data_IF_913626620469
#
_entry.id   IF_913626620469
#
_cell.length_a   1.000
_cell.length_b   1.000
_cell.length_c   1.000
_cell.angle_alpha   90.00
_cell.angle_beta   90.00
_cell.angle_gamma   90.00
#
_symmetry.space_group_name_H-M   'P 1'
#
loop_
_entity.id
_entity.type
_entity.pdbx_description
1 polymer ?
#
# COMPACT_ATOMS: atom_id res chain seq x y z
N UNK A 1 11.83 -47.54 -21.73
CA UNK A 1 12.10 -48.16 -20.38
C UNK A 1 13.42 -48.84 -20.34
N UNK A 2 14.14 -49.00 -19.41
CA UNK A 2 15.63 -49.04 -19.04
C UNK A 2 15.72 -50.79 -18.80
N UNK A 3 16.05 -51.39 -19.79
CA UNK A 3 16.11 -52.93 -19.68
C UNK A 3 17.52 -53.52 -19.79
N UNK A 4 17.62 -54.79 -19.15
CA UNK A 4 19.03 -55.54 -19.17
C UNK A 4 19.45 -55.78 -20.37
N UNK A 5 18.68 -56.03 -21.31
CA UNK A 5 18.35 -56.94 -22.74
C UNK A 5 18.68 -55.52 -23.91
N UNK A 6 19.17 -54.53 -23.59
CA UNK A 6 19.40 -53.76 -24.41
C UNK A 6 21.06 -53.77 -24.76
N UNK A 7 21.80 -53.16 -25.87
CA UNK A 7 23.28 -53.43 -26.44
C UNK A 7 23.75 -52.32 -25.82
N UNK A 8 22.56 -51.14 -25.09
CA UNK A 8 23.43 -50.22 -24.55
C UNK A 8 23.42 -50.31 -22.75
N UNK A 9 24.98 -50.18 -22.18
CA UNK A 9 24.46 -50.95 -20.21
C UNK A 9 23.80 -49.84 -20.06
N UNK A 10 22.91 -50.45 -18.75
CA UNK A 10 22.07 -49.51 -18.01
C UNK A 10 22.88 -48.05 -17.62
N UNK A 11 24.12 -48.31 -17.61
CA UNK A 11 25.02 -46.89 -17.23
C UNK A 11 24.73 -45.71 -18.02
N UNK A 12 24.81 -45.74 -19.38
CA UNK A 12 24.35 -45.30 -20.38
C UNK A 12 22.93 -44.83 -20.52
N UNK A 13 22.12 -45.79 -20.51
CA UNK A 13 20.59 -45.23 -20.58
C UNK A 13 20.24 -44.48 -19.68
N UNK A 14 20.95 -44.44 -18.16
CA UNK A 14 20.58 -44.36 -17.70
C UNK A 14 20.92 -42.27 -18.19
N UNK A 15 22.58 -42.13 -18.52
CA UNK A 15 22.56 -41.07 -18.35
C UNK A 15 22.05 -40.32 -19.49
N UNK A 16 21.55 -40.67 -20.69
CA UNK A 16 20.57 -40.38 -21.82
C UNK A 16 19.31 -40.27 -21.27
N UNK A 17 18.87 -40.82 -20.38
CA UNK A 17 17.44 -40.58 -19.71
C UNK A 17 17.47 -39.27 -18.46
N UNK A 18 18.91 -39.49 -18.14
CA UNK A 18 18.93 -37.92 -16.97
C UNK A 18 18.87 -38.39 -15.58
N UNK A 19 18.24 -40.13 -15.36
CA UNK A 19 17.87 -40.70 -14.19
C UNK A 19 19.01 -41.22 -13.32
N UNK A 20 19.25 -40.86 -12.06
CA UNK A 20 20.01 -41.55 -11.43
C UNK A 20 19.54 -43.18 -11.15
N UNK A 21 20.94 -43.62 -11.28
CA UNK A 21 21.23 -45.43 -11.52
C UNK A 21 20.49 -46.02 -10.72
N UNK A 22 20.50 -44.89 -9.09
CA UNK A 22 19.75 -46.26 -8.00
C UNK A 22 18.60 -45.92 -8.02
N UNK A 23 17.93 -45.30 -8.52
CA UNK A 23 16.58 -44.85 -9.08
C UNK A 23 16.14 -46.33 -9.48
N UNK A 24 16.66 -47.17 -9.97
CA UNK A 24 16.40 -48.24 -10.86
C UNK A 24 16.31 -49.58 -9.95
N UNK A 25 17.45 -49.75 -9.43
CA UNK A 25 17.60 -50.38 -8.42
C UNK A 25 16.70 -50.71 -6.88
N UNK A 26 15.70 -48.99 -6.57
CA UNK A 26 15.30 -48.51 -5.67
C UNK A 26 14.08 -49.84 -5.58
N UNK A 27 13.49 -50.78 -4.33
CA UNK A 27 12.67 -51.35 -4.42
C UNK A 27 11.86 -50.88 -2.98
N UNK A 28 10.71 -50.12 -3.23
CA UNK A 28 10.10 -50.05 -2.47
C UNK A 28 9.73 -50.99 -1.03
N UNK A 29 10.11 -50.54 0.16
CA UNK A 29 10.05 -51.12 1.41
C UNK A 29 8.64 -51.14 1.69
N UNK A 30 7.86 -52.34 1.66
CA UNK A 30 6.45 -52.29 2.49
C UNK A 30 6.31 -51.98 4.07
N UNK A 31 5.71 -50.25 3.82
CA UNK A 31 5.13 -49.72 5.04
C UNK A 31 5.14 -50.83 6.28
N UNK A 32 5.62 -50.68 7.14
CA UNK A 32 5.28 -50.98 8.22
C UNK A 32 4.06 -51.02 8.67
N UNK A 33 3.18 -52.08 8.96
CA UNK A 33 1.34 -52.22 9.52
C UNK A 33 1.59 -51.12 10.71
N UNK A 34 2.68 -51.42 11.99
CA UNK A 34 2.47 -50.83 13.33
C UNK A 34 2.54 -49.32 12.84
N UNK A 35 3.35 -49.12 12.15
CA UNK A 35 4.46 -47.51 12.20
C UNK A 35 2.84 -46.95 10.93
N UNK A 36 2.21 -47.31 9.88
CA UNK A 36 0.87 -47.03 9.48
C UNK A 36 -0.14 -46.61 10.24
N UNK A 37 -0.80 -47.84 11.39
CA UNK A 37 -1.78 -47.19 12.60
C UNK A 37 -1.13 -46.35 13.83
N UNK A 38 0.12 -46.18 14.14
CA UNK A 38 0.71 -45.20 14.87
C UNK A 38 0.86 -43.60 13.89
N UNK A 39 0.77 -43.64 12.81
CA UNK A 39 0.32 -42.72 12.11
C UNK A 39 -0.94 -41.75 11.99
N UNK A 40 -1.49 -42.94 11.77
CA UNK A 40 -3.05 -42.78 11.35
C UNK A 40 -3.64 -41.98 13.03
N UNK A 41 -3.21 -42.33 14.11
CA UNK A 41 -3.51 -41.68 15.40
C UNK A 41 -2.69 -41.08 15.59
N UNK A 42 -1.82 -40.65 15.09
CA UNK A 42 -1.09 -39.33 15.33
C UNK A 42 -1.83 -38.03 14.45
N UNK A 43 -2.42 -38.34 13.41
CA UNK A 43 -2.77 -37.55 12.45
C UNK A 43 -4.62 -37.27 13.21
N UNK A 44 -5.15 -38.12 13.58
CA UNK A 44 -6.38 -37.90 14.21
C UNK A 44 -5.91 -37.14 15.61
N UNK A 45 -5.65 -37.62 16.09
CA UNK A 45 -4.81 -36.20 17.33
C UNK A 45 -4.18 -34.87 17.11
N UNK A 46 -3.88 -34.85 15.55
CA UNK A 46 -2.95 -33.75 15.30
C UNK A 46 -4.55 -32.82 14.61
N UNK A 47 -5.74 -33.30 14.04
CA UNK A 47 -6.93 -33.30 13.42
C UNK A 47 -7.53 -32.16 14.74
N UNK A 48 -7.71 -33.20 16.26
CA UNK A 48 -8.42 -32.93 17.22
C UNK A 48 -7.68 -31.25 17.74
N UNK A 49 -6.58 -31.78 17.89
CA UNK A 49 -5.68 -30.49 18.74
C UNK A 49 -6.18 -29.07 17.56
N UNK A 50 -5.86 -29.50 15.93
CA UNK A 50 -5.87 -28.09 15.39
C UNK A 50 -7.66 -27.91 15.33
N UNK A 51 -8.76 -28.82 15.42
CA UNK A 51 -10.39 -27.99 15.60
C UNK A 51 -9.94 -27.66 16.83
N UNK A 52 -9.89 -28.00 17.81
CA UNK A 52 -10.11 -27.33 19.04
C UNK A 52 -9.12 -25.83 19.34
N UNK A 53 -8.25 -25.85 18.87
CA UNK A 53 -7.11 -24.62 19.10
C UNK A 53 -6.47 -24.39 17.78
N UNK A 54 -7.12 -24.18 16.88
CA UNK A 54 -6.47 -24.13 15.49
C UNK A 54 -5.88 -23.20 15.51
N UNK A 55 -5.08 -22.23 16.18
CA UNK A 55 -3.75 -21.46 16.26
C UNK A 55 -2.17 -21.71 17.14
N UNK A 56 -3.03 -23.23 16.94
CA UNK A 56 -1.68 -23.69 17.79
C UNK A 56 -0.42 -24.13 16.38
N UNK A 57 0.72 -24.04 16.32
CA UNK A 57 1.45 -24.41 15.46
C UNK A 57 2.34 -25.90 16.05
N UNK A 58 3.06 -26.75 15.08
CA UNK A 58 4.01 -28.00 15.36
C UNK A 58 4.78 -27.92 16.72
N UNK A 59 5.23 -26.52 16.78
CA UNK A 59 5.97 -26.51 18.29
C UNK A 59 4.64 -27.23 19.65
N UNK A 60 3.30 -26.56 19.30
CA UNK A 60 3.01 -26.71 20.81
C UNK A 60 1.93 -27.77 20.42
N UNK A 61 1.64 -28.28 19.13
CA UNK A 61 1.12 -29.32 18.91
C UNK A 61 2.17 -30.84 19.21
N UNK A 62 3.20 -30.92 18.84
CA UNK A 62 4.54 -32.07 19.31
C UNK A 62 4.69 -31.88 20.87
N UNK A 63 4.25 -31.10 21.94
CA UNK A 63 4.32 -31.23 23.08
C UNK A 63 2.85 -31.49 24.15
N UNK A 64 2.03 -31.14 23.15
CA UNK A 64 0.71 -32.14 23.40
C UNK A 64 0.72 -33.60 23.61
N UNK A 65 1.26 -34.12 21.74
CA UNK A 65 1.43 -34.88 21.70
C UNK A 65 2.13 -36.08 23.02
N UNK A 66 2.93 -35.45 23.06
CA UNK A 66 4.05 -35.83 24.31
C UNK A 66 3.64 -35.96 25.43
N UNK A 67 2.61 -35.35 25.86
CA UNK A 67 1.37 -35.45 26.92
C UNK A 67 1.00 -36.33 27.26
N UNK A 68 0.28 -36.74 25.92
CA UNK A 68 -0.84 -37.80 25.78
C UNK A 68 -0.09 -39.07 25.57
N UNK A 69 1.29 -39.12 25.53
CA UNK A 69 2.05 -40.38 25.74
C UNK A 69 2.96 -40.97 24.46
N UNK A 70 2.75 -39.98 23.33
CA UNK A 70 3.27 -39.98 22.00
C UNK A 70 4.60 -40.24 21.79
N UNK A 71 5.70 -40.81 21.63
CA UNK A 71 6.87 -40.79 20.95
C UNK A 71 7.34 -40.00 19.80
N UNK A 72 6.84 -38.96 19.57
CA UNK A 72 6.92 -38.14 18.46
C UNK A 72 8.16 -36.84 18.97
N UNK A 73 9.03 -36.67 17.39
CA UNK A 73 9.28 -35.59 17.50
C UNK A 73 9.05 -34.49 16.48
N UNK A 74 9.25 -33.44 16.42
CA UNK A 74 8.65 -31.80 15.55
C UNK A 74 8.37 -32.16 14.33
N UNK A 75 9.79 -32.93 13.79
CA UNK A 75 9.82 -32.94 12.61
C UNK A 75 8.58 -33.81 11.93
N UNK A 76 8.65 -35.13 12.92
CA UNK A 76 7.29 -35.77 12.46
C UNK A 76 5.93 -35.10 12.31
N UNK A 77 5.46 -34.29 13.38
CA UNK A 77 4.58 -33.85 13.19
C UNK A 77 4.26 -32.53 12.40
N UNK A 78 5.48 -31.80 12.02
CA UNK A 78 5.43 -31.09 10.80
C UNK A 78 5.11 -31.93 9.75
N UNK A 79 5.37 -32.68 9.29
CA UNK A 79 5.35 -33.56 8.01
C UNK A 79 4.11 -33.80 7.93
N UNK A 80 3.31 -34.68 9.60
CA UNK A 80 1.89 -35.29 9.18
C UNK A 80 0.95 -33.16 8.76
N UNK A 81 0.95 -32.36 9.28
CA UNK A 81 0.50 -31.36 9.42
C UNK A 81 0.70 -31.10 7.64
N UNK A 82 2.19 -30.82 7.35
CA UNK A 82 1.78 -30.76 5.81
C UNK A 82 1.06 -31.71 4.92
N UNK A 83 1.41 -32.99 5.38
CA UNK A 83 0.46 -34.11 4.33
C UNK A 83 -0.85 -33.75 4.38
N UNK A 84 -1.81 -33.64 5.56
CA UNK A 84 -2.81 -32.96 6.11
C UNK A 84 -3.72 -31.87 5.60
N UNK A 85 -1.96 -30.84 5.19
CA UNK A 85 -2.38 -29.47 4.60
C UNK A 85 -3.02 -28.56 5.48
N UNK A 86 -2.66 -28.73 6.96
CA UNK A 86 -3.20 -28.11 7.67
C UNK A 86 -2.03 -27.05 8.35
N UNK A 87 -2.62 -25.49 8.16
CA UNK A 87 -1.76 -24.69 9.33
C UNK A 87 -2.10 -23.78 10.07
N UNK A 88 -1.62 -23.92 11.10
CA UNK A 88 -1.63 -22.58 12.02
C UNK A 88 -2.98 -21.42 11.95
N UNK A 89 -3.61 -21.43 12.45
CA UNK A 89 -4.34 -19.63 12.58
C UNK A 89 -3.66 -18.97 13.20
N UNK A 90 -3.08 -17.46 12.55
CA UNK A 90 -2.19 -16.84 13.12
C UNK A 90 -2.37 -15.49 12.60
N UNK A 91 -2.59 -14.59 13.09
CA UNK A 91 -2.26 -13.43 11.97
C UNK A 91 -1.09 -13.43 10.62
N UNK A 92 -1.95 -12.58 9.79
CA UNK A 92 -0.64 -12.66 8.65
C UNK A 92 0.14 -11.27 8.75
N UNK A 93 1.49 -10.99 8.18
CA UNK A 93 2.30 -10.27 8.00
C UNK A 93 0.99 -9.10 7.83
N UNK A 94 1.63 -8.06 8.56
CA UNK A 94 1.20 -6.64 8.60
C UNK A 94 1.58 -6.06 7.13
N UNK A 95 0.68 -6.03 5.66
CA UNK A 95 1.01 -5.78 4.69
C UNK A 95 0.89 -4.16 4.58
N UNK A 96 0.53 -3.38 5.75
CA UNK A 96 0.69 -2.15 5.72
C UNK A 96 2.13 -1.51 6.11
N UNK A 97 3.06 -2.88 6.31
CA UNK A 97 4.00 -2.55 7.00
C UNK A 97 5.16 -1.65 5.33
N UNK A 98 4.98 -0.54 5.68
CA UNK A 98 6.02 -0.09 4.46
C UNK A 98 7.46 -0.60 4.34
N UNK A 99 7.41 -0.76 3.26
CA UNK A 99 9.05 -1.11 2.37
C UNK A 99 9.48 0.13 2.54
N UNK A 100 10.14 0.30 3.42
CA UNK A 100 10.72 1.37 3.73
C UNK A 100 12.59 1.77 3.10
N UNK A 101 13.04 1.16 2.18
CA UNK A 101 14.31 1.25 1.21
C UNK A 101 14.04 1.74 0.03
N UNK A 102 12.78 1.55 -0.39
CA UNK A 102 12.97 1.70 -1.80
C UNK A 102 11.81 2.99 -2.07
N UNK A 103 11.24 3.02 -1.22
CA UNK A 103 10.01 4.36 -1.87
C UNK A 103 10.02 5.75 -1.10
N UNK A 104 10.86 6.07 -0.12
CA UNK A 104 11.06 7.10 -0.15
C UNK A 104 12.01 7.91 -0.45
N UNK A 105 11.52 9.23 -1.24
CA UNK A 105 12.29 9.95 -1.52
C UNK A 105 12.93 11.50 -0.85
N UNK A 106 14.14 11.89 -1.12
CA UNK A 106 14.34 12.67 -0.14
C UNK A 106 13.22 14.44 -0.34
N UNK A 107 13.39 14.49 0.89
CA UNK A 107 13.05 16.30 1.30
C UNK A 107 14.07 16.78 0.63
N UNK A 108 13.23 18.04 0.01
CA UNK A 108 14.02 18.99 -1.16
C UNK A 108 13.63 20.31 -0.82
N UNK A 109 12.63 20.70 0.26
CA UNK A 109 12.20 21.70 0.37
C UNK A 109 12.96 22.70 1.50
N UNK A 110 13.92 21.86 1.87
CA UNK A 110 15.02 22.52 3.57
C UNK A 110 15.60 23.76 2.77
N UNK A 111 15.37 24.65 3.22
CA UNK A 111 15.69 26.17 2.93
C UNK A 111 15.63 26.31 1.49
N UNK A 112 14.61 26.08 0.91
CA UNK A 112 13.90 26.77 -0.22
C UNK A 112 13.16 27.75 -0.51
N UNK A 113 13.65 28.63 -0.78
CA UNK A 113 12.75 30.19 -1.07
C UNK A 113 11.90 29.89 -2.29
N UNK A 114 10.19 29.71 -2.07
CA UNK A 114 9.28 29.72 -3.26
C UNK A 114 9.52 31.66 -3.56
N UNK A 115 9.69 31.74 -5.13
CA UNK A 115 9.75 33.44 -5.18
C UNK A 115 8.75 33.51 -6.54
N UNK A 116 8.11 32.18 -7.03
CA UNK A 116 6.97 32.06 -7.91
C UNK A 116 6.18 30.94 -8.44
N UNK A 117 5.12 31.47 -9.23
CA UNK A 117 3.75 30.10 -8.81
C UNK A 117 4.58 28.94 -9.66
N UNK A 118 4.29 27.97 -9.71
CA UNK A 118 4.65 26.38 -10.10
C UNK A 118 6.10 26.23 -10.06
N UNK A 119 6.74 27.00 -8.73
CA UNK A 119 8.18 26.06 -8.50
C UNK A 119 7.85 25.23 -7.17
N UNK A 120 6.93 25.12 -6.83
CA UNK A 120 6.53 23.97 -5.47
C UNK A 120 5.24 24.34 -5.36
N UNK A 121 4.57 22.81 -5.91
CA UNK A 121 3.45 22.38 -4.99
C UNK A 121 3.01 21.46 -4.17
N UNK A 122 2.01 21.53 -3.44
CA UNK A 122 2.05 20.35 -2.28
C UNK A 122 0.68 19.54 -2.86
N UNK A 123 0.73 18.27 -2.30
CA UNK A 123 -0.49 17.64 -2.92
C UNK A 123 -0.78 15.94 -1.91
N UNK A 124 -1.67 16.63 -0.88
CA UNK A 124 -2.21 15.15 0.21
C UNK A 124 -3.92 15.53 0.08
N UNK A 125 -4.00 14.09 1.35
CA UNK A 125 -5.55 13.18 0.64
C UNK A 125 -6.54 13.71 2.32
N UNK A 126 -7.36 14.03 2.33
CA UNK A 126 -8.44 14.46 3.24
C UNK A 126 -9.41 13.26 2.88
N UNK A 127 -9.71 13.03 4.15
CA UNK A 127 -11.64 12.18 4.39
C UNK A 127 -12.09 13.13 4.80
N UNK A 128 -13.67 13.41 4.05
CA UNK A 128 -14.68 13.86 4.40
C UNK A 128 -15.95 12.79 5.31
N UNK A 129 -15.95 13.30 5.89
CA UNK A 129 -16.84 12.03 7.04
C UNK A 129 -18.81 12.65 6.33
N UNK A 130 -19.24 11.36 5.95
CA UNK A 130 -20.98 11.41 4.81
C UNK A 130 -21.80 10.48 5.88
N UNK A 131 -22.98 11.03 6.11
CA UNK A 131 -24.31 10.16 6.41
C UNK A 131 -23.89 8.38 6.35
N UNK A 132 -23.14 7.92 5.35
CA UNK A 132 -22.83 7.27 5.09
C UNK A 132 -21.46 6.84 4.34
N UNK A 133 -20.91 6.59 5.30
CA UNK A 133 -19.46 6.42 4.68
C UNK A 133 -18.66 7.74 4.84
N UNK A 134 -17.36 7.48 3.81
CA UNK A 134 -16.40 8.34 3.88
C UNK A 134 -16.33 8.99 2.20
N UNK A 135 -15.66 10.24 1.88
CA UNK A 135 -14.98 10.76 0.81
C UNK A 135 -13.72 11.02 0.97
N UNK A 136 -12.77 11.05 -0.06
CA UNK A 136 -11.53 11.12 -0.08
C UNK A 136 -11.50 12.36 -0.80
N UNK A 137 -11.04 13.33 -0.75
CA UNK A 137 -10.60 14.48 -0.98
C UNK A 137 -9.12 14.45 -1.62
N UNK A 138 -8.41 14.54 -2.70
CA UNK A 138 -7.18 15.07 -2.51
C UNK A 138 -7.07 16.36 -3.44
N UNK A 139 -6.02 17.07 -2.69
CA UNK A 139 -5.76 18.41 -3.29
C UNK A 139 -4.51 18.87 -3.44
N UNK A 140 -4.09 19.74 -4.66
CA UNK A 140 -3.07 20.27 -4.69
C UNK A 140 -3.09 21.74 -4.44
N UNK A 141 -1.90 22.46 -3.88
CA UNK A 141 -1.71 23.63 -4.02
C UNK A 141 -0.52 24.38 -4.30
N UNK A 142 -0.61 25.19 -4.55
CA UNK A 142 0.73 26.11 -5.04
C UNK A 142 1.15 27.01 -3.84
N UNK A 143 2.55 26.61 -3.77
CA UNK A 143 3.36 26.88 -2.12
C UNK A 143 3.35 28.70 -2.41
N UNK A 144 3.96 29.42 -3.81
CA UNK A 144 3.40 30.89 -3.71
C UNK A 144 2.94 31.33 -3.47
N UNK A 145 1.48 31.03 -4.41
CA UNK A 145 -0.07 31.87 -4.28
C UNK A 145 -1.24 31.29 -3.19
N UNK A 146 -0.87 30.10 -2.71
CA UNK A 146 -2.12 29.56 -2.15
C UNK A 146 -2.82 28.80 -2.37
N UNK A 147 -3.26 28.97 -4.29
CA UNK A 147 -4.14 28.91 -5.02
C UNK A 147 -3.74 26.92 -4.90
N UNK A 148 -5.39 26.84 -4.92
CA UNK A 148 -5.55 25.01 -5.38
C UNK A 148 -6.16 25.67 -6.83
N UNK A 149 -4.54 24.36 -7.34
CA UNK A 149 -4.29 23.65 -8.84
C UNK A 149 -4.98 23.00 -9.41
N UNK A 150 -4.96 21.40 -8.29
CA UNK A 150 -5.95 20.71 -8.45
C UNK A 150 -6.65 20.03 -7.80
N UNK A 151 -7.39 19.17 -8.08
CA UNK A 151 -8.45 18.38 -7.04
C UNK A 151 -9.41 17.29 -7.12
N UNK A 152 -9.48 16.29 -6.89
CA UNK A 152 -10.21 15.30 -6.88
C UNK A 152 -10.84 14.25 -5.89
N UNK A 153 -12.17 14.02 -6.16
CA UNK A 153 -13.15 13.91 -5.06
C UNK A 153 -13.94 12.00 -5.11
N UNK A 154 -13.29 11.04 -4.71
CA UNK A 154 -13.56 9.98 -4.80
C UNK A 154 -14.06 9.19 -3.61
N UNK A 155 -14.61 7.86 -3.77
CA UNK A 155 -15.29 7.42 -2.54
C UNK A 155 -13.89 6.30 -2.04
N UNK A 156 -13.10 6.61 -2.75
CA UNK A 156 -11.90 5.55 -2.87
C UNK A 156 -10.62 5.67 -2.25
N UNK A 157 -9.54 5.31 -1.90
CA UNK A 157 -8.34 5.76 -1.43
C UNK A 157 -7.61 5.51 -2.74
N UNK A 158 -7.79 5.18 -3.87
CA UNK A 158 -7.60 4.38 -4.94
C UNK A 158 -6.04 5.65 -5.64
N UNK A 159 -4.57 4.94 -6.17
CA UNK A 159 -3.77 5.68 -6.62
C UNK A 159 -4.73 6.90 -7.53
N UNK A 160 -5.34 6.34 -8.74
CA UNK A 160 -5.96 6.25 -10.10
C UNK A 160 -6.47 7.63 -9.82
N UNK A 161 -7.19 7.90 -8.71
CA UNK A 161 -7.81 9.37 -8.83
C UNK A 161 -6.78 10.52 -8.13
N UNK A 162 -5.51 9.93 -7.17
CA UNK A 162 -4.52 10.89 -7.22
C UNK A 162 -3.96 11.52 -8.52
N UNK A 163 -3.59 10.18 -9.72
CA UNK A 163 -2.81 10.84 -10.83
C UNK A 163 -3.94 11.89 -11.77
N UNK A 164 -5.21 11.32 -11.21
CA UNK A 164 -6.10 12.68 -12.31
C UNK A 164 -6.24 13.55 -11.53
N UNK A 165 -6.36 13.92 -10.44
CA UNK A 165 -5.86 15.41 -9.77
C UNK A 165 -4.62 16.18 -10.83
N UNK A 166 -3.35 15.51 -10.16
CA UNK A 166 -2.06 16.21 -10.76
C UNK A 166 -2.46 15.78 -12.30
N UNK A 167 -3.17 15.11 -13.58
CA UNK A 167 -3.30 15.23 -14.64
C UNK A 167 -4.11 16.46 -15.21
N UNK A 168 -5.07 16.87 -14.79
CA UNK A 168 -5.94 17.88 -14.50
C UNK A 168 -5.27 19.45 -14.30
N UNK A 169 -4.39 19.11 -12.96
CA UNK A 169 -3.30 20.04 -12.89
C UNK A 169 -2.85 20.65 -13.37
N UNK A 170 -1.90 19.72 -14.12
CA UNK A 170 -0.33 19.83 -15.04
C UNK A 170 -1.31 20.59 -16.45
N UNK A 171 -2.27 19.71 -16.71
CA UNK A 171 -2.82 20.41 -17.83
C UNK A 171 -3.47 21.83 -17.97
N UNK A 172 -3.63 22.18 -17.15
CA UNK A 172 -4.29 23.20 -16.95
C UNK A 172 -3.65 24.93 -16.74
N UNK A 173 -2.34 24.46 -15.82
CA UNK A 173 -1.23 25.36 -15.12
C UNK A 173 0.02 25.18 -15.31
N UNK A 174 -0.05 23.90 -16.32
CA UNK A 174 1.35 23.36 -16.27
C UNK A 174 2.21 22.75 -15.26
N UNK A 175 3.72 22.47 -15.67
CA UNK A 175 4.39 21.52 -14.78
C UNK A 175 4.93 22.34 -13.67
N UNK A 176 4.77 22.08 -12.38
CA UNK A 176 5.36 22.42 -11.36
C UNK A 176 7.24 22.09 -11.18
N UNK A 177 8.12 22.71 -10.59
CA UNK A 177 9.13 22.20 -10.45
C UNK A 177 9.35 21.02 -9.44
N UNK A 178 8.62 21.05 -8.74
CA UNK A 178 8.45 20.15 -7.24
C UNK A 178 7.10 19.89 -6.88
N UNK A 179 6.97 18.68 -6.61
CA UNK A 179 5.30 18.20 -6.09
C UNK A 179 6.16 17.39 -4.92
N UNK A 180 5.67 18.34 -3.68
CA UNK A 180 5.78 17.78 -2.50
C UNK A 180 4.14 17.01 -1.86
N UNK A 181 5.17 16.02 -1.10
CA UNK A 181 3.71 15.08 -0.73
C UNK A 181 4.41 14.20 0.73
N UNK A 182 3.14 13.52 1.35
CA UNK A 182 3.60 13.13 2.37
C UNK A 182 4.25 11.46 2.03
N UNK A 183 4.45 10.42 2.87
CA UNK A 183 4.95 9.50 2.75
C UNK A 183 3.82 8.33 2.88
N UNK A 184 2.64 8.52 2.21
CA UNK A 184 1.16 8.37 1.68
C UNK A 184 1.54 6.78 1.17
N UNK A 185 0.69 5.52 0.47
CA UNK A 185 1.01 4.36 -0.18
C UNK A 185 0.85 5.42 -1.37
N UNK A 186 -0.47 5.51 -1.72
CA UNK A 186 -0.23 6.45 -3.19
C UNK A 186 0.28 6.96 -3.59
N UNK A 187 1.90 8.09 -2.91
CA UNK A 187 2.75 9.09 -3.63
C UNK A 187 4.04 8.36 -3.60
N UNK A 188 3.90 6.92 -2.96
CA UNK A 188 5.19 5.85 -3.10
C UNK A 188 4.79 4.98 -4.30
N UNK A 189 3.69 5.07 -4.62
CA UNK A 189 3.36 3.57 -5.60
C UNK A 189 4.54 3.79 -6.98
N UNK A 190 4.29 2.90 -7.78
CA UNK A 190 5.30 2.59 -9.40
C UNK A 190 4.23 3.66 -10.49
N UNK A 191 3.31 4.05 -10.25
CA UNK A 191 2.33 4.21 -11.34
C UNK A 191 2.74 5.99 -10.85
N UNK A 192 2.48 6.42 -9.83
CA UNK A 192 2.43 7.89 -9.71
C UNK A 192 4.10 8.36 -9.62
N UNK A 193 5.07 7.63 -9.16
CA UNK A 193 6.44 7.86 -9.63
C UNK A 193 6.70 7.66 -11.12
N UNK A 194 6.76 7.04 -12.12
CA UNK A 194 6.23 6.90 -13.15
C UNK A 194 5.83 8.27 -13.95
N UNK A 195 4.49 8.67 -13.24
CA UNK A 195 3.89 9.81 -14.29
C UNK A 195 4.81 10.80 -14.28
N UNK A 196 5.16 11.18 -12.38
CA UNK A 196 5.26 12.23 -12.16
C UNK A 196 7.22 12.43 -12.77
N UNK A 197 7.60 11.22 -12.76
CA UNK A 197 8.83 11.38 -13.37
C UNK A 197 8.43 11.91 -15.26
N UNK A 198 7.66 11.14 -15.62
CA UNK A 198 7.14 11.60 -17.43
C UNK A 198 6.94 12.97 -17.52
N UNK A 199 6.56 13.66 -16.66
CA UNK A 199 6.44 15.11 -16.54
C UNK A 199 7.63 15.87 -15.95
N UNK A 200 8.67 15.39 -16.18
CA UNK A 200 9.99 16.24 -15.48
C UNK A 200 9.55 16.53 -14.28
N UNK A 201 8.78 16.69 -13.59
CA UNK A 201 8.81 17.02 -11.80
C UNK A 201 9.79 16.12 -11.37
N UNK A 202 10.39 17.03 -10.30
CA UNK A 202 11.03 16.30 -9.08
C UNK A 202 10.48 16.55 -7.28
N UNK A 203 10.34 14.90 -7.49
CA UNK A 203 9.16 14.45 -6.61
C UNK A 203 9.68 14.74 -4.97
N UNK A 204 8.90 15.12 -4.10
CA UNK A 204 9.99 15.63 -2.45
C UNK A 204 8.78 15.21 -1.79
N UNK A 205 9.09 14.27 -0.32
CA UNK A 205 8.35 13.67 0.30
C UNK A 205 8.97 14.29 1.89
N UNK A 206 7.93 14.67 2.77
CA UNK A 206 7.99 14.96 4.08
C UNK A 206 8.91 14.12 4.98
N UNK A 207 9.79 14.27 6.08
CA UNK A 207 10.83 13.43 6.66
C UNK A 207 9.97 13.48 7.49
N UNK A 208 9.81 11.99 8.10
CA UNK A 208 9.09 11.39 9.34
C UNK A 208 9.31 12.46 10.53
N UNK A 209 8.02 12.10 10.94
CA UNK A 209 7.80 13.66 11.86
C UNK A 209 7.86 14.61 11.99
N UNK A 210 7.94 15.26 10.85
CA UNK A 210 8.27 16.62 10.17
C UNK A 210 7.04 17.47 9.80
N UNK A 211 5.72 18.21 10.82
CA UNK A 211 4.43 18.58 10.91
C UNK A 211 4.52 19.55 9.68
N UNK A 212 5.76 20.15 9.96
CA UNK A 212 6.15 21.54 9.20
C UNK A 212 6.32 21.70 7.75
N UNK A 213 6.60 20.69 7.41
CA UNK A 213 6.89 20.19 5.69
C UNK A 213 5.77 19.94 4.92
N UNK A 214 4.56 20.34 5.70
CA UNK A 214 3.39 20.21 4.50
C UNK A 214 2.17 21.26 5.06
N UNK A 215 2.81 21.94 6.10
CA UNK A 215 1.12 22.86 6.68
C UNK A 215 0.83 24.12 5.74
N UNK A 216 0.99 23.87 4.76
CA UNK A 216 0.45 24.79 3.81
C UNK A 216 -1.17 24.44 3.40
N UNK A 217 -0.88 22.85 2.97
CA UNK A 217 -2.27 22.18 2.34
C UNK A 217 -3.14 21.70 3.61
N UNK A 218 -2.19 21.47 4.85
CA UNK A 218 -3.09 21.24 6.01
C UNK A 218 -3.76 22.26 6.52
N UNK A 219 -3.19 23.40 6.54
CA UNK A 219 -3.95 24.56 7.14
C UNK A 219 -5.50 24.58 5.90
N UNK A 220 -5.22 24.47 4.93
CA UNK A 220 -6.38 25.17 3.60
C UNK A 220 -7.24 23.54 4.27
N UNK A 221 -6.97 22.63 4.60
CA UNK A 221 -7.65 21.33 4.75
C UNK A 221 -8.50 21.69 6.16
N UNK A 222 -7.99 22.74 6.75
CA UNK A 222 -8.50 23.01 8.33
C UNK A 222 -9.59 23.83 7.93
N UNK A 223 -9.26 24.80 6.70
CA UNK A 223 -9.88 26.11 6.51
C UNK A 223 -11.45 25.53 5.95
N UNK A 224 -11.25 24.70 4.55
CA UNK A 224 -12.57 23.78 3.82
C UNK A 224 -13.61 23.47 5.14
N UNK A 225 -12.89 22.14 6.17
CA UNK A 225 -13.79 21.65 7.02
C UNK A 225 -13.86 22.64 8.16
N UNK A 226 -13.37 23.63 8.12
CA UNK A 226 -14.43 24.94 9.05
C UNK A 226 -15.25 26.00 8.63
N UNK A 227 -15.10 26.04 7.66
CA UNK A 227 -15.94 27.01 6.96
C UNK A 227 -16.47 26.75 5.82
N UNK A 228 -16.49 25.42 5.57
CA UNK A 228 -17.73 25.10 3.90
C UNK A 228 -18.07 23.56 4.54
N UNK A 229 -17.36 22.40 5.15
CA UNK A 229 -17.59 21.08 5.63
C UNK A 229 -18.35 20.93 7.06
N UNK A 230 -17.92 21.56 8.18
CA UNK A 230 -18.85 21.53 9.40
C UNK A 230 -19.83 22.24 8.96
N UNK A 231 -19.86 23.24 9.08
CA UNK A 231 -21.23 24.09 8.94
C UNK A 231 -22.62 23.58 7.74
N UNK A 232 -22.19 22.57 7.10
CA UNK A 232 -23.04 21.87 5.99
C UNK A 232 -23.36 20.63 6.35
N UNK A 233 -24.22 19.78 5.86
CA UNK A 233 -24.79 18.74 5.88
C UNK A 233 -25.03 19.01 4.50
N UNK A 234 -24.04 17.02 3.96
CA UNK A 234 -23.94 17.15 2.65
C UNK A 234 -25.41 15.87 2.48
N UNK A 235 -25.74 15.49 1.54
CA UNK A 235 -26.71 14.86 1.67
C UNK A 235 -26.11 13.13 0.44
N UNK A 236 -25.29 13.76 -0.35
CA UNK A 236 -24.94 13.48 -1.18
C UNK A 236 -23.72 13.61 -1.93
N UNK A 237 -23.21 12.48 -2.04
CA UNK A 237 -21.65 12.72 -2.74
C UNK A 237 -21.76 13.64 -3.90
N UNK A 238 -22.66 13.89 -4.87
CA UNK A 238 -22.74 14.99 -5.88
C UNK A 238 -22.81 16.73 -5.35
N UNK A 239 -23.59 16.50 -4.26
CA UNK A 239 -23.92 17.91 -3.19
C UNK A 239 -22.79 17.96 -2.64
N UNK A 240 -21.42 16.97 -2.20
CA UNK A 240 -20.45 17.74 -1.62
C UNK A 240 -19.81 17.95 -2.74
N UNK A 241 -19.42 17.29 -3.86
CA UNK A 241 -18.79 17.93 -5.28
C UNK A 241 -19.02 19.34 -5.70
N UNK A 242 -20.39 19.30 -5.73
CA UNK A 242 -21.08 21.11 -5.97
C UNK A 242 -20.53 21.99 -4.64
N UNK A 243 -20.34 21.62 -3.47
CA UNK A 243 -19.77 22.45 -2.74
C UNK A 243 -18.38 22.54 -2.66
N UNK A 244 -17.38 21.67 -3.16
CA UNK A 244 -16.23 21.48 -3.12
C UNK A 244 -16.09 22.53 -4.06
N UNK A 245 -16.69 22.63 -5.53
CA UNK A 245 -16.06 23.56 -6.40
C UNK A 245 -16.61 24.66 -6.03
N UNK A 246 -17.51 25.22 -5.61
CA UNK A 246 -18.22 26.72 -4.81
C UNK A 246 -17.41 27.18 -3.91
N UNK A 247 -16.81 26.60 -3.43
CA UNK A 247 -15.70 27.00 -2.13
C UNK A 247 -14.31 26.79 -2.68
N UNK A 248 -13.88 25.91 -3.32
CA UNK A 248 -12.31 26.48 -3.90
C UNK A 248 -12.72 27.54 -4.97
N UNK A 249 -13.67 27.80 -6.08
CA UNK A 249 -13.91 28.79 -6.40
C UNK A 249 -14.04 29.86 -5.72
N UNK A 250 -14.45 30.83 -4.85
CA UNK A 250 -14.56 31.44 -3.80
C UNK A 250 -13.27 31.41 -3.34
N UNK A 251 -12.24 30.55 -2.81
CA UNK A 251 -10.91 30.66 -1.92
C UNK A 251 -10.09 31.18 -2.86
N UNK A 252 -10.02 30.51 -3.90
CA UNK A 252 -9.49 30.95 -5.29
C UNK A 252 -9.65 32.60 -5.74
N UNK A 253 -10.62 33.18 -5.74
CA UNK A 253 -11.21 34.56 -6.24
C UNK A 253 -11.82 35.00 -5.55
N UNK A 254 -11.99 35.11 -4.37
CA UNK A 254 -13.13 35.93 -3.65
C UNK A 254 -11.92 36.01 -2.31
N UNK A 255 -11.89 35.01 -1.65
CA UNK A 255 -11.41 35.00 -0.56
C UNK A 255 -9.85 35.50 -0.30
N UNK A 256 -9.38 36.97 0.74
CA UNK A 256 -8.60 37.86 1.17
C UNK A 256 -7.79 36.67 1.95
N UNK A 257 -6.45 36.55 1.07
CA UNK A 257 -5.62 35.82 2.26
C UNK A 257 -4.28 37.03 2.68
N UNK A 258 -4.30 36.46 4.15
CA UNK A 258 -3.61 37.19 5.20
C UNK A 258 -1.98 37.19 4.49
N UNK A 259 -1.46 36.28 4.62
CA UNK A 259 0.06 35.80 4.03
C UNK A 259 0.12 36.37 2.78
N UNK A 260 -0.57 36.64 1.87
CA UNK A 260 -0.69 36.96 0.58
C UNK A 260 -1.22 38.86 0.50
N UNK A 261 -0.99 39.24 1.83
CA UNK A 261 -1.49 40.89 1.82
C UNK A 261 -2.28 41.15 1.82
N UNK A 262 -3.63 40.04 1.81
CA UNK A 262 -5.06 40.80 1.48
C UNK A 262 -5.16 40.48 0.16
N UNK A 263 -4.51 39.87 -0.64
CA UNK A 263 -4.85 39.50 -2.23
C UNK A 263 -5.57 38.10 -2.54
N UNK A 264 -6.35 37.87 -3.51
CA UNK A 264 -6.52 36.85 -3.55
C UNK A 264 -5.88 35.61 -4.35
N UNK A 265 -5.53 34.21 -4.03
CA UNK A 265 -4.87 33.40 -4.34
C UNK A 265 -4.75 33.42 -5.65
N UNK A 266 -5.68 33.79 -6.81
CA UNK A 266 -5.84 33.66 -7.93
C UNK A 266 -5.07 35.44 -8.38
N UNK A 267 -5.00 36.12 -8.15
CA UNK A 267 -4.54 37.13 -8.71
C UNK A 267 -3.42 37.63 -8.10
N UNK A 268 -2.52 36.76 -7.18
CA UNK A 268 -1.61 36.38 -6.87
C UNK A 268 -0.03 35.47 -7.46
N UNK A 269 -1.21 34.68 -8.40
CA UNK A 269 -0.97 33.75 -8.88
C UNK A 269 0.04 33.88 -10.17
N UNK A 270 -1.27 35.27 -10.90
CA UNK A 270 -1.23 35.49 -12.30
C UNK A 270 -0.28 37.06 -11.90
N UNK A 271 0.02 37.39 -10.67
CA UNK A 271 0.81 38.80 -10.45
C UNK A 271 0.03 39.72 -10.82
N UNK A 272 -1.32 39.63 -10.96
CA UNK A 272 -2.29 41.16 -10.92
C UNK A 272 -2.32 41.78 -9.98
N UNK A 273 -2.17 42.95 -10.24
CA UNK A 273 -2.42 44.08 -8.99
C UNK A 273 -3.96 44.02 -8.80
N UNK A 274 -4.62 44.02 -7.84
CA UNK A 274 -6.19 44.31 -7.56
C UNK A 274 -6.05 45.64 -7.08
N UNK A 275 -6.25 46.67 -8.39
CA UNK A 275 -6.65 48.25 -8.26
C UNK A 275 -7.79 48.30 -7.10
#
# INVERSE_FOLDING_TARGET
MITKESDISIRRQCELLSINRSSIYYVPVEADRERLLLQEKLMERIDYWHTTMPYLGSRKITKLLIHEGFKVCRKTVRRLLERMSITAIYPKKNLSKRNFKEAIVPYLLRNYKVTASNQVWSIDITYIKMHHGHMYLTAIIDWYSRKIVGWNLSDTLGTAYVLEAVKDAVATYGTPEILNSDQGCQFTSKEYKEMIRNYGIKQSMDGRSRWADNIIIERWFRSLKTEKIYPNEFASPRELRKGLIDYINEYNKVRPHEALAYRTPYSYYYGQNVA
#
